data_IF_640036863433
#
_entry.id   IF_640036863433
#
_cell.length_a   1.000
_cell.length_b   1.000
_cell.length_c   1.000
_cell.angle_alpha   90.00
_cell.angle_beta   90.00
_cell.angle_gamma   90.00
#
_symmetry.space_group_name_H-M   'P 1'
#
loop_
_entity.id
_entity.type
_entity.pdbx_description
1 polymer ?
#
# COMPACT_ATOMS: atom_id res chain seq x y z
N UNK A 1 3.90 10.85 -0.61
CA UNK A 1 2.38 9.86 -1.39
C UNK A 1 2.18 8.85 -1.06
N UNK A 2 0.93 8.15 -1.52
CA UNK A 2 0.06 7.25 -1.05
C UNK A 2 -0.55 6.22 -2.16
N UNK A 3 0.12 5.27 -2.27
CA UNK A 3 -0.73 4.32 -3.15
C UNK A 3 -1.92 3.45 -2.89
N UNK A 4 -3.21 3.69 -3.64
CA UNK A 4 -4.24 2.96 -3.08
C UNK A 4 -4.85 1.84 -3.85
N UNK A 5 -5.54 0.97 -3.61
CA UNK A 5 -6.07 -0.24 -4.43
C UNK A 5 -6.11 -1.59 -3.97
N UNK A 6 -7.20 -2.44 -4.52
CA UNK A 6 -6.78 -3.68 -4.00
C UNK A 6 -4.99 -4.54 -4.59
N UNK A 7 -5.43 -5.76 -4.08
CA UNK A 7 -4.08 -6.47 -4.76
C UNK A 7 -4.37 -6.80 -6.09
N UNK A 8 -3.71 -6.53 -7.06
CA UNK A 8 -3.49 -6.59 -8.47
C UNK A 8 -3.88 -5.73 -8.88
N UNK A 9 -4.34 -4.64 -8.64
CA UNK A 9 -4.27 -3.36 -8.90
C UNK A 9 -3.46 -2.60 -9.67
N UNK A 10 -2.10 -2.81 -9.72
CA UNK A 10 -0.82 -2.33 -10.67
C UNK A 10 -0.17 -1.93 -9.84
N UNK A 11 -0.50 -1.27 -9.13
CA UNK A 11 0.18 -0.43 -8.31
C UNK A 11 1.83 -0.44 -7.83
N UNK A 12 2.40 -1.79 -7.63
CA UNK A 12 3.93 -1.43 -7.78
C UNK A 12 4.34 -1.37 -8.72
N UNK A 13 3.47 -1.98 -10.00
CA UNK A 13 4.18 -2.17 -11.82
C UNK A 13 4.19 -0.23 -11.81
N UNK A 14 2.99 0.00 -11.67
CA UNK A 14 3.15 1.46 -12.22
C UNK A 14 4.70 2.32 -11.49
N UNK A 15 4.85 1.80 -9.79
CA UNK A 15 5.93 2.74 -9.15
C UNK A 15 7.16 2.07 -10.30
N UNK A 16 7.42 1.09 -10.61
CA UNK A 16 8.39 0.65 -11.18
C UNK A 16 8.54 1.18 -12.62
N UNK A 17 7.20 1.47 -13.60
CA UNK A 17 7.60 1.34 -14.65
C UNK A 17 7.96 3.43 -14.69
N UNK A 18 7.94 3.93 -13.40
CA UNK A 18 7.89 5.19 -13.31
C UNK A 18 9.38 5.42 -12.68
N UNK A 19 10.16 4.83 -12.14
CA UNK A 19 11.36 4.77 -11.86
C UNK A 19 11.41 5.34 -10.42
N UNK A 20 10.36 4.91 -9.75
CA UNK A 20 9.95 5.50 -8.28
C UNK A 20 10.42 4.55 -7.00
N UNK A 21 10.59 3.32 -7.34
CA UNK A 21 10.94 1.92 -5.78
C UNK A 21 11.89 2.55 -5.60
N UNK A 22 13.01 3.55 -5.47
CA UNK A 22 13.87 4.28 -4.22
C UNK A 22 13.01 4.94 -3.48
N UNK A 23 12.09 5.80 -3.79
CA UNK A 23 11.14 6.50 -3.01
C UNK A 23 10.13 5.66 -2.05
N UNK A 24 10.11 4.41 -2.30
CA UNK A 24 8.45 3.71 -2.20
C UNK A 24 9.67 2.82 -0.73
N UNK A 25 8.16 3.18 -0.09
CA UNK A 25 8.28 2.63 1.83
C UNK A 25 7.18 1.33 1.17
N UNK A 26 7.57 0.29 1.42
CA UNK A 26 6.38 -0.90 1.21
C UNK A 26 6.26 -1.76 2.39
N UNK A 27 5.05 -2.11 3.20
CA UNK A 27 5.13 -3.10 4.03
C UNK A 27 5.29 -4.44 3.69
N UNK A 28 5.29 -5.23 2.49
CA UNK A 28 5.99 -6.01 1.98
C UNK A 28 7.05 -6.49 2.01
N UNK A 29 7.60 -5.52 1.77
CA UNK A 29 9.19 -5.22 1.89
C UNK A 29 9.82 -5.61 3.35
N UNK A 30 9.39 -4.75 4.15
CA UNK A 30 9.63 -4.78 5.11
C UNK A 30 9.52 -6.30 6.02
N UNK A 31 7.90 -6.61 5.98
CA UNK A 31 7.86 -8.09 6.24
C UNK A 31 9.38 -9.01 6.17
N UNK A 32 9.49 -8.99 4.98
CA UNK A 32 10.79 -10.24 3.78
C UNK A 32 11.91 -9.73 4.96
N UNK A 33 12.35 -8.76 5.06
CA UNK A 33 13.15 -8.23 5.97
C UNK A 33 12.86 -9.00 7.36
N UNK A 34 12.35 -9.00 7.97
CA UNK A 34 11.63 -9.45 9.47
C UNK A 34 11.90 -10.91 9.73
N UNK A 35 11.42 -11.40 8.75
CA UNK A 35 10.86 -13.10 8.78
C UNK A 35 10.79 -13.56 6.94
N UNK A 36 11.12 -14.67 7.07
CA UNK A 36 11.25 -15.68 5.70
C UNK A 36 10.04 -15.73 5.78
N UNK A 37 9.66 -15.93 3.72
CA UNK A 37 8.08 -16.78 4.33
C UNK A 37 7.80 -17.84 3.98
N UNK A 38 6.63 -18.19 4.85
CA UNK A 38 6.14 -19.40 5.46
C UNK A 38 5.00 -19.96 4.48
N UNK A 39 5.08 -21.13 4.71
CA UNK A 39 4.35 -22.12 3.57
C UNK A 39 3.11 -22.21 4.63
N UNK A 40 1.56 -21.60 3.91
CA UNK A 40 0.17 -21.78 4.65
C UNK A 40 -0.64 -23.47 4.36
N UNK A 41 -1.55 -23.78 4.81
CA UNK A 41 -2.26 -24.54 4.82
C UNK A 41 -2.54 -25.05 3.48
N UNK A 42 -2.39 -24.78 2.57
CA UNK A 42 -2.44 -25.22 1.17
C UNK A 42 -1.10 -25.72 0.33
N UNK A 43 0.15 -25.31 1.17
CA UNK A 43 1.02 -25.75 0.45
C UNK A 43 2.13 -24.28 -0.19
N UNK A 44 0.95 -23.12 -0.51
CA UNK A 44 1.76 -22.20 -0.48
C UNK A 44 2.25 -21.46 0.03
N UNK A 45 3.94 -21.08 -0.78
CA UNK A 45 4.48 -19.68 -0.48
C UNK A 45 3.74 -18.44 -0.24
N UNK A 46 3.78 -17.86 1.10
CA UNK A 46 3.16 -16.19 1.12
C UNK A 46 4.42 -15.72 2.33
N UNK A 47 4.06 -14.47 1.77
CA UNK A 47 4.61 -12.97 3.34
C UNK A 47 4.05 -13.59 4.48
N UNK A 48 4.81 -13.80 5.38
CA UNK A 48 4.22 -14.18 6.77
C UNK A 48 3.67 -12.50 7.31
N UNK A 49 2.45 -12.92 7.88
CA UNK A 49 1.99 -11.70 8.30
C UNK A 49 1.65 -11.85 10.03
N UNK A 50 2.63 -12.53 10.65
CA UNK A 50 2.91 -12.60 12.22
C UNK A 50 3.27 -11.26 12.84
N UNK A 51 4.06 -10.41 12.21
CA UNK A 51 4.87 -9.20 12.87
C UNK A 51 4.45 -8.19 12.19
N UNK A 52 2.85 -8.12 11.72
CA UNK A 52 2.54 -7.24 11.19
C UNK A 52 2.29 -5.56 12.45
N UNK A 53 2.17 -5.91 13.65
CA UNK A 53 2.35 -4.83 14.77
C UNK A 53 3.68 -4.20 14.20
N UNK A 54 4.55 -4.97 14.35
CA UNK A 54 5.94 -4.63 14.64
C UNK A 54 6.71 -3.73 12.95
N UNK A 55 5.81 -4.29 12.00
CA UNK A 55 5.68 -3.84 10.58
C UNK A 55 5.52 -2.64 10.43
N UNK A 56 3.98 -2.34 10.73
CA UNK A 56 3.74 -0.93 11.01
C UNK A 56 4.25 0.29 11.50
N UNK A 57 4.76 -0.87 13.07
CA UNK A 57 5.46 0.44 13.44
C UNK A 57 6.92 0.99 13.01
N UNK A 58 7.71 -0.34 12.56
CA UNK A 58 8.65 0.25 11.56
C UNK A 58 8.62 1.25 10.40
N UNK A 59 7.09 1.25 9.93
CA UNK A 59 6.93 1.71 8.38
C UNK A 59 6.64 3.30 9.08
N UNK A 60 6.08 3.55 9.94
CA UNK A 60 5.51 4.91 10.50
C UNK A 60 7.33 5.42 10.94
N UNK A 61 8.18 4.66 11.81
CA UNK A 61 9.25 5.90 12.14
C UNK A 61 10.31 5.89 11.08
N UNK A 62 10.42 4.86 9.95
CA UNK A 62 10.96 5.08 8.88
C UNK A 62 10.52 6.48 7.86
N UNK A 63 8.98 6.15 7.95
CA UNK A 63 8.51 7.39 7.14
C UNK A 63 8.25 8.64 7.40
N UNK A 64 8.13 8.91 9.25
CA UNK A 64 8.79 9.90 9.95
C UNK A 64 10.00 10.27 9.91
N UNK A 65 11.24 9.60 9.78
CA UNK A 65 12.68 9.84 9.88
C UNK A 65 12.61 10.58 8.31
N UNK A 66 11.84 9.62 6.84
CA UNK A 66 12.42 10.42 5.58
C UNK A 66 11.73 11.48 5.54
N UNK A 67 10.10 12.17 6.43
CA UNK A 67 9.49 13.48 6.31
C UNK A 67 10.77 14.42 7.07
N UNK A 68 11.26 13.97 8.11
CA UNK A 68 11.66 14.85 8.95
C UNK A 68 13.18 15.40 8.35
N UNK A 69 13.44 14.76 7.31
CA UNK A 69 14.93 14.80 6.63
C UNK A 69 14.58 15.51 4.96
N UNK A 70 13.41 15.78 5.13
CA UNK A 70 12.57 16.26 3.74
C UNK A 70 12.39 15.44 2.26
N UNK A 71 12.87 13.94 2.43
CA UNK A 71 12.89 13.28 1.30
C UNK A 71 11.38 12.77 0.92
N UNK A 72 11.52 12.89 -0.34
CA UNK A 72 9.84 12.03 -1.26
C UNK A 72 9.55 10.67 -0.74
N UNK A 73 8.54 10.64 0.00
CA UNK A 73 8.30 9.00 0.02
C UNK A 73 7.15 8.98 -0.32
N UNK A 74 6.56 7.37 -0.92
CA UNK A 74 5.58 6.76 -1.58
C UNK A 74 5.49 5.74 -0.89
N UNK A 75 4.43 5.60 -0.52
CA UNK A 75 4.00 4.43 0.56
C UNK A 75 2.72 3.25 0.29
N UNK A 76 3.87 2.18 -0.37
CA UNK A 76 2.97 1.60 -0.87
C UNK A 76 2.28 0.07 -0.16
N UNK A 77 1.13 0.53 0.11
CA UNK A 77 0.29 0.13 0.89
C UNK A 77 -1.05 -0.43 0.13
N UNK A 78 -2.61 -1.24 0.45
CA UNK A 78 -3.69 -1.32 -0.07
C UNK A 78 -4.23 -0.32 -0.01
N UNK A 79 -3.91 0.09 1.10
CA UNK A 79 -5.03 1.55 2.03
C UNK A 79 -6.48 1.30 1.77
N UNK A 80 -6.40 -0.16 1.57
CA UNK A 80 -8.40 -0.62 1.18
C UNK A 80 -8.58 -1.55 2.42
N UNK A 81 -7.95 -1.72 3.95
CA UNK A 81 -8.22 -2.64 5.07
C UNK A 81 -9.87 -1.69 5.69
N UNK A 82 -10.06 -2.21 6.80
CA UNK A 82 -11.27 -2.05 7.53
C UNK A 82 -11.15 -0.31 7.48
N UNK A 83 -12.52 0.41 8.14
CA UNK A 83 -12.68 1.78 7.96
C UNK A 83 -12.09 2.18 9.05
N UNK A 84 -11.90 1.47 10.47
CA UNK A 84 -11.33 2.01 11.45
C UNK A 84 -9.80 2.30 11.47
N UNK A 85 -8.84 0.91 10.64
CA UNK A 85 -8.01 1.29 9.99
C UNK A 85 -7.21 1.79 9.34
N UNK A 86 -8.27 2.21 8.23
CA UNK A 86 -8.43 3.32 7.23
C UNK A 86 -8.20 4.93 8.16
N UNK A 87 -9.36 4.88 8.59
CA UNK A 87 -9.40 6.10 9.75
C UNK A 87 -7.96 6.63 10.35
N UNK A 88 -7.63 5.70 10.93
CA UNK A 88 -6.00 5.77 11.64
C UNK A 88 -5.44 6.00 11.13
N UNK A 89 -4.95 5.50 10.02
CA UNK A 89 -3.42 5.68 9.08
C UNK A 89 -3.98 6.80 8.39
N UNK A 90 -5.32 7.32 8.15
CA UNK A 90 -5.42 8.65 7.49
C UNK A 90 -5.14 10.22 8.62
N UNK A 91 -5.57 9.68 9.55
CA UNK A 91 -5.34 10.74 10.17
C UNK A 91 -3.24 10.76 10.97
N UNK A 92 -3.02 9.34 10.93
CA UNK A 92 -1.54 9.54 11.36
C UNK A 92 -0.65 10.29 10.58
N UNK A 93 -0.76 10.40 9.12
CA UNK A 93 -0.60 10.69 8.01
C UNK A 93 -0.71 11.93 7.40
N UNK A 94 -2.10 12.70 8.25
CA UNK A 94 -2.41 13.74 8.65
C UNK A 94 -1.25 14.95 9.81
N UNK A 95 -1.14 14.22 10.80
CA UNK A 95 -0.30 14.37 12.04
C UNK A 95 1.45 14.58 11.58
N UNK A 96 1.84 13.93 10.42
CA UNK A 96 2.88 13.82 10.39
C UNK A 96 3.20 15.09 9.16
N UNK A 97 2.34 14.98 8.19
CA UNK A 97 2.04 15.58 7.00
C UNK A 97 2.04 17.74 8.11
N UNK A 98 1.73 17.70 8.67
CA UNK A 98 1.45 19.21 9.99
C UNK A 98 2.71 19.52 10.47
N UNK A 99 3.24 18.40 11.01
CA UNK A 99 4.42 18.48 11.61
C UNK A 99 5.54 18.65 10.47
N UNK A 100 5.51 18.47 9.55
CA UNK A 100 6.61 18.25 8.75
C UNK A 100 6.62 19.68 7.41
N UNK A 101 5.04 19.84 7.63
CA UNK A 101 5.11 20.90 6.44
C UNK A 101 4.68 19.88 4.72
N UNK A 102 3.98 18.62 4.76
CA UNK A 102 3.94 17.90 3.56
C UNK A 102 2.65 18.14 3.14
N UNK A 103 2.65 18.56 1.68
CA UNK A 103 1.05 17.85 1.30
C UNK A 103 1.34 16.22 0.95
N UNK A 104 -0.01 15.83 0.92
CA UNK A 104 -0.10 14.44 1.21
C UNK A 104 -1.31 14.00 -0.65
N UNK A 105 -0.36 13.59 -1.31
CA UNK A 105 -0.96 13.12 -2.38
C UNK A 105 -1.15 11.73 -2.69
N UNK A 106 -2.29 11.31 -3.13
CA UNK A 106 -2.34 9.65 -3.29
C UNK A 106 -2.80 9.51 -4.90
N UNK A 107 -2.66 8.41 -5.28
CA UNK A 107 -2.85 7.46 -6.59
C UNK A 107 -3.37 6.57 -6.41
N UNK A 108 -4.65 6.34 -7.35
CA UNK A 108 -5.27 5.04 -7.64
C UNK A 108 -5.49 4.94 -8.97
N UNK A 109 -4.51 3.99 -9.17
CA UNK A 109 -4.86 2.93 -10.72
C UNK A 109 -6.29 2.71 -10.76
N UNK A 110 -6.75 2.81 -12.30
CA UNK A 110 -7.74 2.56 -12.97
C UNK A 110 -8.96 1.49 -12.08
N UNK A 111 -9.74 1.68 -11.95
CA UNK A 111 -10.58 0.38 -11.39
C UNK A 111 -11.34 -0.54 -12.25
N UNK A 112 -10.91 -1.55 -12.31
CA UNK A 112 -11.20 -2.50 -13.51
C UNK A 112 -12.74 -3.42 -12.54
N UNK A 113 -13.10 -4.11 -13.32
CA UNK A 113 -13.71 -5.26 -12.49
C UNK A 113 -13.25 -6.58 -11.27
N UNK A 114 -14.14 -6.66 -10.19
CA UNK A 114 -13.10 -7.39 -9.74
C UNK A 114 -12.50 -8.81 -10.24
N UNK A 115 -13.21 -9.62 -10.93
CA UNK A 115 -12.70 -10.38 -11.96
C UNK A 115 -11.07 -10.30 -12.24
N UNK A 116 -10.74 -9.41 -12.96
CA UNK A 116 -9.90 -8.78 -13.63
C UNK A 116 -8.83 -8.71 -12.50
N UNK A 117 -9.05 -8.36 -11.31
CA UNK A 117 -8.11 -8.51 -9.90
C UNK A 117 -8.10 -10.15 -9.78
N UNK A 118 -8.85 -10.38 -9.70
CA UNK A 118 -8.82 -12.42 -9.14
C UNK A 118 -8.06 -13.31 -9.97
N UNK A 119 -8.65 -12.94 -11.38
CA UNK A 119 -7.37 -13.09 -12.60
C UNK A 119 -5.62 -13.04 -12.05
N UNK A 120 -5.64 -11.76 -12.52
CA UNK A 120 -4.22 -11.39 -12.32
C UNK A 120 -3.40 -11.79 -10.94
N UNK A 121 -4.19 -11.96 -9.66
CA UNK A 121 -3.44 -12.47 -8.80
C UNK A 121 -3.38 -14.04 -8.66
N UNK A 122 -3.99 -14.51 -9.43
CA UNK A 122 -3.48 -16.51 -9.96
C UNK A 122 -2.18 -16.46 -10.67
N UNK A 123 -2.13 -15.31 -11.37
CA UNK A 123 -1.21 -15.15 -12.53
C UNK A 123 0.26 -14.72 -11.57
N UNK A 124 -0.07 -14.22 -10.34
CA UNK A 124 1.26 -13.61 -9.76
C UNK A 124 2.02 -14.45 -9.12
N UNK A 125 3.39 -14.25 -8.94
CA UNK A 125 4.24 -15.37 -8.27
C UNK A 125 4.01 -15.56 -7.23
N UNK A 126 3.85 -16.66 -6.49
CA UNK A 126 3.12 -17.45 -5.55
C UNK A 126 2.94 -16.50 -4.37
N UNK A 127 4.66 -16.14 -3.91
CA UNK A 127 5.05 -15.36 -2.96
C UNK A 127 3.50 -14.27 -2.50
N UNK A 128 3.11 -13.37 -4.03
CA UNK A 128 2.66 -12.42 -3.66
C UNK A 128 0.90 -12.75 -4.02
N UNK A 129 0.55 -13.92 -3.71
CA UNK A 129 -1.13 -14.10 -4.14
C UNK A 129 -1.75 -13.88 -2.58
N UNK A 130 -2.66 -13.21 -2.81
CA UNK A 130 -3.34 -13.10 -1.81
C UNK A 130 -5.04 -13.85 -1.79
N UNK A 131 -5.55 -14.31 -0.47
CA UNK A 131 -6.64 -15.20 -0.52
C UNK A 131 -8.17 -14.67 -1.25
N UNK A 132 -8.58 -15.03 -2.00
CA UNK A 132 -9.69 -14.40 -3.23
C UNK A 132 -10.78 -13.78 -2.71
N UNK A 133 -11.33 -14.40 -0.98
CA UNK A 133 -11.77 -13.35 -0.15
C UNK A 133 -11.14 -12.33 0.38
N UNK A 134 -10.06 -12.19 0.69
CA UNK A 134 -9.31 -10.90 0.97
C UNK A 134 -9.54 -10.14 -0.43
N UNK A 135 -9.53 -10.24 -1.28
CA UNK A 135 -9.37 -9.36 -2.43
C UNK A 135 -10.42 -8.91 -2.24
N UNK A 136 -11.83 -9.42 -2.51
CA UNK A 136 -13.11 -9.07 -2.72
C UNK A 136 -13.52 -8.23 -1.38
N UNK A 137 -13.30 -8.31 -0.41
CA UNK A 137 -13.11 -7.47 0.91
C UNK A 137 -12.55 -6.27 0.84
N UNK A 138 -11.31 -6.33 0.54
CA UNK A 138 -10.44 -4.85 -0.42
C UNK A 138 -11.21 -4.20 -1.29
N UNK A 139 -11.45 -4.95 -2.46
CA UNK A 139 -12.15 -4.24 -3.32
C UNK A 139 -13.40 -3.44 -2.95
N UNK A 140 -14.08 -4.37 -1.73
CA UNK A 140 -15.12 -3.46 -1.66
C UNK A 140 -14.94 -1.92 -0.63
N UNK A 141 -13.77 -2.51 -0.14
CA UNK A 141 -13.61 -0.91 1.16
C UNK A 141 -13.05 -0.12 0.29
N UNK A 142 -12.11 -0.48 -0.95
CA UNK A 142 -12.00 0.49 -2.24
C UNK A 142 -13.27 1.32 -2.57
N UNK A 143 -13.96 0.80 -3.24
CA UNK A 143 -15.47 1.44 -3.53
C UNK A 143 -16.08 1.99 -2.45
N UNK A 144 -16.02 1.85 -1.19
CA UNK A 144 -16.85 2.24 -0.57
C UNK A 144 -16.26 3.21 0.52
N UNK A 145 -14.85 3.21 0.64
CA UNK A 145 -14.64 4.00 1.91
C UNK A 145 -13.80 5.25 0.94
N UNK A 146 -14.27 6.56 0.85
CA UNK A 146 -13.18 7.63 0.39
C UNK A 146 -12.31 8.09 0.76
N UNK A 147 -11.00 9.02 0.24
CA UNK A 147 -9.85 9.48 0.95
C UNK A 147 -10.66 10.91 1.52
N UNK A 148 -9.59 11.34 2.28
CA UNK A 148 -10.08 12.72 3.15
C UNK A 148 -9.64 13.66 1.78
N UNK A 149 -10.64 14.63 2.02
CA UNK A 149 -10.38 15.85 0.93
C UNK A 149 -9.07 16.39 0.74
N UNK A 150 -8.85 16.31 2.36
CA UNK A 150 -7.44 17.05 1.96
C UNK A 150 -6.38 16.72 1.30
N UNK A 151 -6.37 15.56 1.16
CA UNK A 151 -5.36 14.52 0.30
C UNK A 151 -5.51 14.85 -1.37
N UNK A 152 -4.59 15.52 -1.95
CA UNK A 152 -4.80 15.08 -3.74
C UNK A 152 -4.69 14.20 -4.64
N UNK A 153 -5.23 14.11 -5.59
CA UNK A 153 -5.46 13.17 -6.15
C UNK A 153 -4.68 13.52 -7.78
N UNK A 154 -3.36 12.27 -7.47
CA UNK A 154 -2.93 12.40 -9.18
C UNK A 154 -3.24 11.90 -9.80
N UNK A 155 -3.58 12.21 -11.14
CA UNK A 155 -3.81 11.22 -12.32
C UNK A 155 -2.74 10.45 -12.82
N UNK A 156 -1.30 10.57 -12.52
CA UNK A 156 -0.76 9.91 -13.44
C UNK A 156 0.68 10.11 -12.40
N UNK A 157 1.82 9.26 -12.41
CA UNK A 157 3.07 9.04 -10.87
C UNK A 157 3.82 9.92 -11.69
N UNK A 158 3.66 10.42 -12.93
CA UNK A 158 4.66 11.25 -13.70
C UNK A 158 4.86 12.92 -12.80
N UNK A 159 3.49 13.39 -12.56
CA UNK A 159 3.64 14.60 -11.52
C UNK A 159 4.30 14.75 -10.40
N UNK A 160 4.72 13.87 -10.00
CA UNK A 160 5.23 13.57 -8.42
C UNK A 160 7.20 14.41 -8.80
N UNK A 161 7.68 14.42 -10.12
CA UNK A 161 9.26 14.23 -10.64
C UNK A 161 9.03 16.05 -11.25
#
# INVERSE_FOLDING_TARGET
>A
MLLRGCPGAGKSTSVLENNLDIYTLSSDKIRLMLREPEVNSSGLMQISQQDNKLVFELLDQILEHRMSTGSLTIVDQTHCSSIEWHIKQMNRYVELAEKYNYAIYYYEPERLHIEEYLKRNKERYELYRVPDDVIKNMYNNWISISMPQLFKKLDNLNELL
#
